data_IF_438805902822
#
_entry.id   IF_438805902822
#
_cell.length_a   1.000
_cell.length_b   1.000
_cell.length_c   1.000
_cell.angle_alpha   90.00
_cell.angle_beta   90.00
_cell.angle_gamma   90.00
#
_symmetry.space_group_name_H-M   'P 1'
#
loop_
_entity.id
_entity.type
_entity.pdbx_description
1 polymer ?
#
# COMPACT_ATOMS: atom_id res chain seq x y z
N UNK A 1 -7.42 7.63 37.60
CA UNK A 1 -7.26 8.79 37.30
C UNK A 1 -7.70 8.79 35.90
N UNK A 2 -8.74 9.89 35.50
CA UNK A 2 -9.15 10.12 34.43
C UNK A 2 -7.77 11.84 34.20
N UNK A 3 -7.18 11.03 32.91
CA UNK A 3 -5.90 12.66 32.46
C UNK A 3 -7.54 13.59 32.12
N UNK A 4 -7.05 14.64 32.66
CA UNK A 4 -7.88 16.16 32.29
C UNK A 4 -6.76 16.39 30.83
N UNK A 5 -7.33 16.89 29.51
CA UNK A 5 -6.75 17.46 28.73
C UNK A 5 -7.03 19.04 28.80
N UNK A 6 -6.06 19.75 28.77
CA UNK A 6 -6.13 21.09 28.98
C UNK A 6 -5.32 22.38 28.08
N UNK A 7 -5.35 21.50 26.91
CA UNK A 7 -4.96 22.37 25.51
C UNK A 7 -4.62 21.45 24.45
N UNK A 8 -4.19 21.74 23.28
CA UNK A 8 -4.56 20.96 21.73
C UNK A 8 -3.54 20.33 22.10
N UNK A 9 -1.74 20.42 22.35
CA UNK A 9 -1.05 19.27 22.70
C UNK A 9 -0.98 18.67 23.53
N UNK A 10 -1.74 18.96 24.41
CA UNK A 10 -2.32 17.38 25.04
C UNK A 10 -3.18 16.81 24.61
N UNK A 11 -4.31 17.41 23.73
CA UNK A 11 -5.06 16.41 23.02
C UNK A 11 -4.31 15.53 21.85
N UNK A 12 -3.62 16.36 20.82
CA UNK A 12 -2.69 16.03 19.86
C UNK A 12 -1.96 14.63 20.60
N UNK A 13 -0.97 14.63 21.39
CA UNK A 13 -0.50 13.52 22.41
C UNK A 13 -0.94 12.25 22.84
N UNK A 14 -2.78 12.90 23.41
CA UNK A 14 -3.56 11.61 23.26
C UNK A 14 -4.11 10.93 22.49
N UNK A 15 -4.14 11.65 21.53
CA UNK A 15 -4.61 11.06 20.53
C UNK A 15 -3.61 10.13 19.75
N UNK A 16 -2.60 10.62 19.66
CA UNK A 16 -1.11 9.95 18.85
C UNK A 16 -1.05 8.52 18.64
N UNK A 17 -1.42 7.61 19.70
CA UNK A 17 -1.87 6.36 20.14
C UNK A 17 -2.80 5.51 19.22
N UNK A 18 -3.71 6.21 19.16
CA UNK A 18 -5.10 5.71 18.27
C UNK A 18 -4.69 6.14 16.62
N UNK A 19 -3.95 7.42 16.11
CA UNK A 19 -3.44 7.58 15.44
C UNK A 19 -2.48 6.85 14.51
N UNK A 20 -1.12 6.16 15.81
CA UNK A 20 0.08 5.50 15.02
C UNK A 20 -1.35 4.34 14.36
N UNK A 21 -1.94 3.67 14.99
CA UNK A 21 -2.51 2.06 14.78
C UNK A 21 -3.69 2.31 13.35
N UNK A 22 -4.15 3.44 13.78
CA UNK A 22 -5.28 3.80 12.61
C UNK A 22 -4.45 3.91 11.23
N UNK A 23 -3.13 4.23 11.21
CA UNK A 23 -2.38 4.48 9.82
C UNK A 23 -1.70 3.06 9.87
N UNK A 24 -1.59 2.60 10.42
CA UNK A 24 -1.13 1.30 10.60
C UNK A 24 -2.59 -0.01 9.82
N UNK A 25 -3.25 0.14 10.44
CA UNK A 25 -4.68 -0.33 9.67
C UNK A 25 -4.71 0.16 8.26
N UNK A 26 -4.55 1.14 7.93
CA UNK A 26 -4.82 1.94 6.43
C UNK A 26 -4.02 1.85 5.48
N UNK A 27 -2.28 1.21 6.00
CA UNK A 27 -1.15 0.99 5.20
C UNK A 27 -1.45 -0.60 4.88
N UNK A 28 -1.73 -1.10 6.15
CA UNK A 28 -2.42 -2.77 5.70
C UNK A 28 -3.06 -2.86 4.50
N UNK A 29 -3.87 -2.13 4.58
CA UNK A 29 -5.06 -2.05 3.44
C UNK A 29 -4.47 -1.82 2.26
N UNK A 30 -3.60 -1.12 1.58
CA UNK A 30 -3.17 -0.91 0.60
C UNK A 30 -2.20 -1.78 0.61
N UNK A 31 -0.96 -2.48 1.42
CA UNK A 31 -0.47 -3.78 1.13
C UNK A 31 -1.15 -4.71 0.76
N UNK A 32 -2.32 -4.94 1.19
CA UNK A 32 -3.66 -5.95 1.42
C UNK A 32 -3.64 -5.96 -0.33
N UNK A 33 -4.24 -4.74 -0.54
CA UNK A 33 -4.34 -4.91 -2.13
C UNK A 33 -3.09 -4.70 -3.34
N UNK A 34 -2.37 -4.21 -2.94
CA UNK A 34 -0.65 -4.00 -3.48
C UNK A 34 -0.44 -5.55 -3.85
N UNK A 35 -0.56 -6.50 -2.59
CA UNK A 35 -0.32 -8.50 -3.13
C UNK A 35 -1.69 -8.51 -3.92
N UNK A 36 -2.46 -8.47 -3.62
CA UNK A 36 -3.57 -8.85 -4.73
C UNK A 36 -3.20 -8.57 -6.25
N UNK A 37 -2.79 -7.54 -6.75
CA UNK A 37 -2.39 -7.16 -8.00
C UNK A 37 -1.25 -7.70 -8.49
N UNK A 38 -0.27 -7.78 -7.63
CA UNK A 38 1.08 -8.67 -7.79
C UNK A 38 0.73 -10.16 -8.19
N UNK A 39 -0.24 -10.62 -7.14
CA UNK A 39 -0.85 -11.79 -7.25
C UNK A 39 -1.66 -11.94 -8.49
N UNK A 40 -2.30 -11.21 -8.97
CA UNK A 40 -3.22 -11.31 -10.98
C UNK A 40 -2.29 -10.67 -11.33
N UNK A 41 -1.18 -9.81 -11.24
CA UNK A 41 -0.27 -10.10 -12.65
C UNK A 41 0.23 -11.08 -13.01
N UNK A 42 1.38 -11.60 -11.80
CA UNK A 42 1.15 -13.54 -12.30
C UNK A 42 0.49 -14.65 -12.50
N UNK A 43 -0.84 -14.11 -12.25
CA UNK A 43 -1.85 -15.24 -12.71
C UNK A 43 -2.28 -15.02 -13.96
N UNK A 44 -1.85 -13.46 -14.58
CA UNK A 44 -2.58 -13.50 -16.09
C UNK A 44 -1.77 -13.77 -17.35
N UNK A 45 -0.64 -14.19 -17.16
CA UNK A 45 0.18 -14.88 -18.00
C UNK A 45 1.12 -15.63 -17.76
N UNK A 46 1.54 -17.09 -18.23
CA UNK A 46 2.19 -18.12 -18.02
C UNK A 46 3.33 -18.41 -19.31
N UNK A 47 4.68 -17.81 -18.63
CA UNK A 47 5.55 -17.87 -19.90
C UNK A 47 6.06 -19.09 -20.25
N UNK A 48 6.47 -19.32 -21.50
CA UNK A 48 6.46 -20.60 -21.97
C UNK A 48 8.36 -20.66 -22.81
N UNK A 49 8.55 -19.30 -22.40
CA UNK A 49 10.51 -18.90 -23.15
C UNK A 49 11.32 -19.30 -21.90
N UNK A 50 10.69 -18.74 -20.57
CA UNK A 50 11.67 -18.48 -19.48
C UNK A 50 10.88 -19.05 -18.08
N UNK A 51 11.90 -18.73 -17.19
CA UNK A 51 11.45 -19.01 -15.96
C UNK A 51 11.26 -18.08 -15.21
N UNK A 52 10.08 -18.00 -14.45
CA UNK A 52 9.58 -16.81 -13.47
C UNK A 52 11.13 -16.39 -12.63
N UNK A 53 11.50 -15.92 -12.23
CA UNK A 53 12.61 -14.71 -10.62
C UNK A 53 11.61 -14.65 -9.55
N UNK A 54 10.19 -14.20 -9.71
CA UNK A 54 9.27 -14.13 -8.82
C UNK A 54 9.41 -12.92 -7.64
N UNK A 55 10.80 -12.29 -8.03
CA UNK A 55 11.19 -10.78 -7.64
C UNK A 55 10.07 -10.31 -7.08
N UNK A 56 9.47 -9.71 -8.04
CA UNK A 56 8.37 -8.63 -8.13
C UNK A 56 7.36 -8.78 -7.46
N UNK A 57 6.62 -10.68 -7.22
CA UNK A 57 5.83 -10.62 -6.55
C UNK A 57 5.74 -10.46 -4.86
N UNK A 58 7.31 -10.49 -4.92
CA UNK A 58 7.86 -10.83 -3.76
C UNK A 58 8.35 -9.13 -3.15
N UNK A 59 8.40 -7.75 -3.87
CA UNK A 59 8.85 -6.78 -3.78
C UNK A 59 7.93 -5.61 -3.11
N UNK A 60 6.76 -6.23 -2.78
CA UNK A 60 6.29 -5.42 -1.81
C UNK A 60 6.12 -5.54 -0.68
N UNK A 61 6.81 -3.66 0.46
CA UNK A 61 6.62 -4.15 1.54
C UNK A 61 6.05 -3.11 2.18
N UNK A 62 5.40 -2.62 3.21
CA UNK A 62 5.03 -2.53 4.06
C UNK A 62 6.09 -1.81 5.30
N UNK A 63 6.47 -0.01 5.76
CA UNK A 63 7.08 -0.10 6.90
C UNK A 63 6.18 -0.14 7.84
N UNK A 64 6.66 0.02 9.12
CA UNK A 64 5.68 0.22 10.46
C UNK A 64 5.36 2.22 10.20
N UNK A 65 4.65 1.97 10.87
CA UNK A 65 4.01 3.61 10.78
C UNK A 65 4.74 4.77 12.20
N UNK A 66 5.30 5.94 11.56
CA UNK A 66 6.29 6.16 12.07
C UNK A 66 5.87 7.75 13.02
N UNK A 67 5.90 8.49 13.97
CA UNK A 67 5.38 9.98 14.12
C UNK A 67 6.41 10.88 13.61
N UNK A 68 5.99 11.51 13.15
CA UNK A 68 6.78 13.09 12.01
C UNK A 68 6.13 13.97 12.49
N UNK A 69 6.70 14.86 13.88
CA UNK A 69 6.16 16.11 14.42
C UNK A 69 4.76 15.61 14.61
N UNK A 70 3.71 16.29 14.16
CA UNK A 70 2.32 16.20 14.23
C UNK A 70 1.62 15.76 13.29
N UNK A 71 2.25 14.05 12.73
CA UNK A 71 1.80 13.07 12.15
C UNK A 71 1.82 12.08 12.13
N UNK A 72 0.94 10.97 11.77
CA UNK A 72 2.10 9.97 11.76
C UNK A 72 2.16 9.33 9.88
N UNK A 73 3.20 8.75 9.57
CA UNK A 73 2.86 8.04 8.08
C UNK A 73 3.79 6.53 8.31
N UNK A 74 3.11 6.34 6.92
CA UNK A 74 3.65 4.58 6.79
C UNK A 74 3.64 5.02 5.52
N UNK A 75 4.27 3.64 4.51
CA UNK A 75 4.83 3.80 3.46
C UNK A 75 4.62 2.16 3.47
N UNK A 76 3.70 2.05 2.08
CA UNK A 76 3.64 0.88 1.04
C UNK A 76 4.39 1.27 -0.41
N UNK A 77 5.06 0.23 -0.86
CA UNK A 77 6.14 0.10 -1.72
C UNK A 77 6.02 -0.81 -2.25
N UNK A 78 6.72 -0.68 -3.54
CA UNK A 78 7.13 -2.17 -4.61
C UNK A 78 8.71 -1.65 -4.12
N UNK A 79 9.57 -2.48 -3.75
CA UNK A 79 11.04 -2.33 -3.51
C UNK A 79 11.95 -2.73 -4.72
N UNK A 80 12.05 -2.12 -5.72
CA UNK A 80 12.35 -2.16 -7.05
C UNK A 80 14.21 -2.68 -6.99
N UNK A 81 14.71 -2.30 -5.94
CA UNK A 81 16.19 -2.64 -5.35
C UNK A 81 16.64 -4.01 -5.05
N UNK A 82 15.33 -4.65 -4.17
CA UNK A 82 15.52 -6.10 -4.24
C UNK A 82 15.18 -7.04 -5.80
N UNK A 83 15.03 -6.31 -6.70
CA UNK A 83 14.55 -6.84 -7.92
C UNK A 83 15.41 -7.14 -8.55
N UNK A 84 16.30 -8.15 -7.85
CA UNK A 84 18.14 -7.78 -9.39
C UNK A 84 18.17 -9.18 -9.66
N UNK A 85 17.43 -9.95 -10.07
CA UNK A 85 17.73 -11.56 -10.61
C UNK A 85 17.27 -11.28 -12.35
N UNK A 86 17.00 -10.08 -12.58
CA UNK A 86 16.30 -10.20 -14.02
C UNK A 86 17.79 -9.99 -15.29
N UNK A 87 18.11 -10.85 -16.34
CA UNK A 87 18.69 -10.83 -17.27
C UNK A 87 19.18 -9.27 -17.95
N UNK A 88 18.39 -8.50 -18.29
CA UNK A 88 18.18 -7.57 -19.43
C UNK A 88 17.55 -6.54 -18.83
N UNK A 89 17.10 -6.47 -17.45
CA UNK A 89 16.00 -5.73 -17.05
C UNK A 89 16.52 -5.22 -15.55
N UNK A 90 16.11 -3.45 -15.15
CA UNK A 90 16.06 -3.41 -13.39
C UNK A 90 14.73 -3.31 -13.20
N UNK A 91 14.57 -3.99 -11.63
CA UNK A 91 13.71 -3.34 -11.26
C UNK A 91 12.49 -2.22 -11.54
N UNK A 92 13.17 -1.57 -11.59
CA UNK A 92 12.44 -0.39 -11.83
C UNK A 92 11.63 -0.51 -12.99
N UNK A 93 12.14 -0.72 -14.07
CA UNK A 93 11.79 -0.89 -15.56
C UNK A 93 10.44 -2.57 -15.39
N UNK A 94 10.90 -3.56 -14.64
CA UNK A 94 9.59 -4.21 -14.40
C UNK A 94 8.39 -3.72 -13.74
N UNK A 95 8.77 -3.04 -12.94
CA UNK A 95 7.77 -2.79 -12.23
C UNK A 95 7.34 -1.19 -12.76
N UNK A 96 7.29 -0.51 -14.06
CA UNK A 96 7.18 -0.01 -14.52
C UNK A 96 6.74 -0.69 -15.84
N UNK A 97 6.56 -1.58 -16.60
CA UNK A 97 5.93 -2.35 -17.32
C UNK A 97 4.66 -2.76 -16.84
N UNK A 98 5.30 -3.92 -15.94
CA UNK A 98 3.86 -4.46 -14.94
C UNK A 98 2.47 -3.47 -14.93
N UNK A 99 2.98 -1.99 -14.33
CA UNK A 99 1.80 -0.82 -14.24
C UNK A 99 1.30 -0.55 -15.97
N UNK A 100 1.85 -0.93 -16.95
CA UNK A 100 1.43 -1.00 -18.03
C UNK A 100 0.52 -1.96 -18.87
N UNK A 101 0.41 -3.15 -17.94
CA UNK A 101 0.04 -4.38 -18.21
C UNK A 101 0.83 -4.99 -19.39
N UNK A 102 2.22 -4.91 -19.17
CA UNK A 102 2.85 -5.93 -19.85
C UNK A 102 4.18 -6.61 -19.28
N UNK A 103 4.11 -7.91 -19.73
CA UNK A 103 5.30 -8.88 -19.00
C UNK A 103 6.54 -8.80 -19.78
N UNK A 104 7.62 -8.62 -19.02
CA UNK A 104 9.08 -8.28 -19.68
C UNK A 104 9.25 -7.22 -20.94
N UNK A 105 8.00 -6.30 -20.59
CA UNK A 105 8.27 -5.22 -21.49
C UNK A 105 7.85 -5.32 -22.82
N UNK A 106 7.19 -6.71 -23.05
CA UNK A 106 6.65 -6.71 -24.69
C UNK A 106 5.77 -8.05 -24.80
N UNK A 107 4.95 -8.01 -23.97
CA UNK A 107 3.92 -9.14 -23.89
C UNK A 107 2.95 -8.10 -23.53
N UNK A 108 1.88 -7.72 -23.66
CA UNK A 108 0.35 -7.32 -23.06
C UNK A 108 -0.16 -9.08 -22.71
N UNK A 109 -0.69 -9.12 -21.24
CA UNK A 109 -1.62 -10.10 -21.40
C UNK A 109 -3.19 -9.62 -21.32
N UNK A 110 -3.82 -10.57 -21.38
CA UNK A 110 -5.26 -10.28 -21.53
C UNK A 110 -5.52 -10.17 -20.27
N UNK A 111 -6.16 -9.00 -19.74
CA UNK A 111 -6.43 -8.35 -18.90
C UNK A 111 -5.60 -8.59 -17.77
N UNK A 112 -3.98 -8.58 -17.56
CA UNK A 112 -3.30 -7.91 -17.27
C UNK A 112 -3.54 -6.58 -15.86
N UNK A 113 -3.09 -6.62 -15.01
CA UNK A 113 -3.43 -5.05 -13.69
C UNK A 113 -2.44 -4.00 -14.19
N UNK A 114 -2.71 -3.37 -14.48
CA UNK A 114 -1.72 -2.08 -13.71
C UNK A 114 -1.32 -1.72 -12.72
N UNK A 115 -0.35 -2.69 -12.04
CA UNK A 115 -0.39 -3.03 -10.86
C UNK A 115 -0.17 -2.12 -9.92
N UNK A 116 0.64 -0.69 -9.94
CA UNK A 116 0.22 0.17 -9.02
C UNK A 116 -1.13 0.81 -9.03
N UNK A 117 -1.56 1.68 -10.07
CA UNK A 117 -2.85 2.22 -10.75
C UNK A 117 -4.00 1.61 -10.14
N UNK A 118 -4.05 0.66 -10.42
CA UNK A 118 -5.40 -0.55 -9.82
C UNK A 118 -4.94 -0.53 -8.78
N UNK A 119 -3.87 -1.31 -7.90
CA UNK A 119 -4.24 -0.55 -6.21
C UNK A 119 -4.11 0.63 -5.79
N UNK A 120 -3.94 2.21 -5.86
CA UNK A 120 -4.69 3.35 -5.76
C UNK A 120 -6.01 3.50 -6.21
N UNK A 121 -6.55 2.82 -7.48
CA UNK A 121 -8.01 3.28 -7.58
C UNK A 121 -8.58 2.27 -6.62
N UNK A 122 -8.47 0.76 -6.29
CA UNK A 122 -9.05 0.41 -5.44
C UNK A 122 -8.67 0.68 -4.03
N UNK A 123 -7.88 1.79 -3.51
CA UNK A 123 -7.76 1.45 -1.98
C UNK A 123 -7.68 3.66 -1.91
N UNK A 124 -7.06 4.13 -2.15
CA UNK A 124 -6.55 5.66 -2.30
C UNK A 124 -7.52 6.39 -2.65
N UNK A 125 -7.54 6.49 -4.10
CA UNK A 125 -8.77 7.19 -5.12
C UNK A 125 -10.33 6.88 -4.51
N UNK A 126 -10.61 5.61 -3.94
CA UNK A 126 -12.13 5.37 -3.80
C UNK A 126 -12.69 5.71 -2.96
N UNK A 127 -11.86 6.12 -2.14
CA UNK A 127 -12.35 7.06 -1.02
C UNK A 127 -12.49 5.65 0.20
N UNK A 128 -11.95 4.60 -0.31
CA UNK A 128 -12.22 3.31 0.69
C UNK A 128 -11.11 3.59 2.37
N UNK A 129 -9.81 4.13 2.07
CA UNK A 129 -8.94 4.89 3.24
C UNK A 129 -9.92 5.51 4.27
N UNK A 130 -10.63 6.64 3.56
CA UNK A 130 -11.22 7.94 4.69
C UNK A 130 -12.32 6.75 5.11
N UNK A 131 -13.08 6.32 4.66
CA UNK A 131 -14.11 4.98 5.26
C UNK A 131 -13.57 4.24 6.27
N UNK A 132 -12.50 4.07 6.45
CA UNK A 132 -11.89 2.41 7.21
C UNK A 132 -10.61 3.35 8.16
N UNK A 133 -10.61 4.94 8.10
CA UNK A 133 -10.13 5.64 8.97
C UNK A 133 -11.33 6.43 9.94
N UNK A 134 -12.73 6.86 9.45
CA UNK A 134 -13.57 7.04 10.08
C UNK A 134 -14.01 5.70 11.15
N UNK A 135 -14.39 4.54 10.59
CA UNK A 135 -14.72 3.50 11.47
C UNK A 135 -13.79 3.28 12.35
N UNK A 136 -12.28 2.85 12.01
CA UNK A 136 -11.79 2.97 13.28
C UNK A 136 -11.69 4.12 14.32
N UNK A 137 -11.96 5.17 14.06
CA UNK A 137 -11.73 6.44 15.19
C UNK A 137 -13.41 6.38 15.45
N UNK A 138 -14.47 6.08 15.13
CA UNK A 138 -15.11 5.81 15.78
C UNK A 138 -15.59 4.42 17.12
N UNK A 139 -14.67 3.20 16.24
CA UNK A 139 -14.36 2.30 17.09
C UNK A 139 -13.16 2.31 18.29
N UNK A 140 -12.73 3.45 18.29
CA UNK A 140 -11.70 3.93 19.76
C UNK A 140 -12.91 5.21 20.53
N UNK A 141 -13.70 5.39 20.44
CA UNK A 141 -14.91 5.84 21.04
C UNK A 141 -14.92 8.01 20.65
N UNK A 142 -13.91 8.01 19.50
CA UNK A 142 -13.71 9.05 18.86
C UNK A 142 -14.99 9.56 18.05
N UNK A 143 -15.80 10.94 18.27
CA UNK A 143 -16.72 11.11 17.13
C UNK A 143 -16.30 12.10 15.95
N UNK A 144 -16.52 11.30 15.09
CA UNK A 144 -16.47 11.70 13.31
C UNK A 144 -17.31 11.70 12.73
N UNK A 145 -17.65 12.90 11.65
CA UNK A 145 -18.23 12.79 10.56
C UNK A 145 -17.86 12.79 9.62
N UNK A 146 -17.60 12.28 8.28
CA UNK A 146 -17.11 12.51 7.21
C UNK A 146 -18.23 14.22 6.52
N UNK A 147 -17.10 14.53 5.82
CA UNK A 147 -18.08 16.05 5.44
C UNK A 147 -17.96 15.92 4.18
#
# INVERSE_FOLDING_TARGET
MAKKISNMNQLQKALMPAMVKMTDTLAERVYETLNHFLQEYYNSYNPTSYRRQFDFLRSAVKIKPTVKGNKVVAYVYIDTDYMGNYYDATGHQVASWANEGLHGGTIEGDNTPHVWDDTIENTVSNGELLRLAVDYLKSKGIPVSPK
#
